data_IF_874518107830
#
_entry.id   IF_874518107830
#
_cell.length_a   1.000
_cell.length_b   1.000
_cell.length_c   1.000
_cell.angle_alpha   90.00
_cell.angle_beta   90.00
_cell.angle_gamma   90.00
#
_symmetry.space_group_name_H-M   'P 1'
#
loop_
_entity.id
_entity.type
_entity.pdbx_description
1 polymer ?
#
# COMPACT_ATOMS: atom_id res chain seq x y z
N UNK A 1 -13.44 12.32 -23.27
CA UNK A 1 -15.15 11.40 -22.15
C UNK A 1 -15.68 12.80 -21.83
N UNK A 2 -16.26 13.60 -22.93
CA UNK A 2 -17.19 14.72 -22.77
C UNK A 2 -18.40 14.76 -23.04
N UNK A 3 -18.90 14.57 -22.02
CA UNK A 3 -20.47 14.41 -21.81
C UNK A 3 -21.30 13.24 -20.42
N UNK A 4 -20.28 12.74 -19.56
CA UNK A 4 -20.76 12.05 -18.22
C UNK A 4 -20.93 13.55 -17.50
N UNK A 5 -21.47 13.17 -15.95
CA UNK A 5 -21.24 13.80 -14.46
C UNK A 5 -21.34 13.03 -13.94
N UNK A 6 -20.69 12.70 -12.95
CA UNK A 6 -20.73 12.06 -11.78
C UNK A 6 -21.87 12.49 -10.94
N UNK A 7 -22.81 11.53 -10.59
CA UNK A 7 -24.24 11.37 -9.92
C UNK A 7 -23.88 10.35 -8.46
N UNK A 8 -22.87 9.82 -8.51
CA UNK A 8 -22.69 8.96 -6.89
C UNK A 8 -21.33 8.71 -7.15
N UNK A 9 -20.62 8.67 -5.63
CA UNK A 9 -19.86 8.06 -4.87
C UNK A 9 -19.52 7.17 -4.41
N UNK A 10 -18.75 6.00 -4.37
CA UNK A 10 -19.26 5.09 -3.84
C UNK A 10 -18.05 3.85 -3.49
N UNK A 11 -17.62 3.87 -1.84
CA UNK A 11 -16.49 2.73 -2.21
C UNK A 11 -15.35 2.68 -2.92
N UNK A 12 -15.33 3.78 -3.16
CA UNK A 12 -13.56 4.08 -4.65
C UNK A 12 -14.40 3.99 -6.13
N UNK A 13 -15.56 3.82 -6.26
CA UNK A 13 -16.28 3.60 -7.26
C UNK A 13 -17.11 5.11 -7.75
N UNK A 14 -17.36 6.10 -8.75
CA UNK A 14 -17.80 6.48 -8.97
C UNK A 14 -19.03 6.47 -10.57
N UNK A 15 -20.65 6.42 -9.81
CA UNK A 15 -21.64 6.51 -11.25
C UNK A 15 -21.52 7.99 -11.92
N UNK A 16 -21.26 7.47 -13.26
CA UNK A 16 -21.40 8.54 -14.01
C UNK A 16 -22.38 8.39 -14.90
N UNK A 17 -23.36 9.59 -15.37
CA UNK A 17 -24.67 9.49 -16.21
C UNK A 17 -23.91 10.23 -17.31
N UNK A 18 -24.70 9.97 -18.52
CA UNK A 18 -24.84 10.74 -20.15
C UNK A 18 -25.59 12.14 -19.95
N UNK A 19 -25.70 12.54 -20.73
CA UNK A 19 -26.87 13.72 -20.97
C UNK A 19 -28.25 12.84 -21.61
N UNK A 20 -29.23 13.33 -21.34
CA UNK A 20 -30.61 12.66 -22.08
C UNK A 20 -30.33 12.52 -23.27
N UNK A 21 -30.63 11.26 -24.15
CA UNK A 21 -30.82 11.24 -24.95
C UNK A 21 -32.67 11.81 -25.89
N UNK A 22 -32.76 11.37 -27.07
CA UNK A 22 -34.28 12.01 -27.73
C UNK A 22 -35.47 11.34 -27.10
N UNK A 23 -35.19 10.64 -26.20
CA UNK A 23 -36.21 9.81 -25.26
C UNK A 23 -36.10 10.49 -23.68
N UNK A 24 -35.03 10.90 -23.08
CA UNK A 24 -35.12 11.64 -22.20
C UNK A 24 -34.17 10.31 -21.36
N UNK A 25 -34.09 9.41 -21.90
CA UNK A 25 -32.88 8.36 -21.42
C UNK A 25 -31.59 8.72 -21.22
N UNK A 26 -30.65 8.10 -20.29
CA UNK A 26 -29.34 8.21 -19.96
C UNK A 26 -28.64 7.28 -19.62
N UNK A 27 -27.19 7.36 -20.87
CA UNK A 27 -26.74 6.00 -20.39
C UNK A 27 -25.73 5.95 -18.51
N UNK A 28 -25.21 4.71 -18.32
CA UNK A 28 -25.08 4.91 -16.95
C UNK A 28 -23.53 4.28 -17.19
N UNK A 29 -22.66 4.41 -16.65
CA UNK A 29 -21.18 4.01 -16.46
C UNK A 29 -20.62 3.90 -14.98
N UNK A 30 -20.44 2.84 -14.77
CA UNK A 30 -19.17 3.45 -13.57
C UNK A 30 -17.88 2.85 -13.54
N UNK A 31 -17.26 3.77 -13.04
CA UNK A 31 -15.95 3.62 -12.96
C UNK A 31 -14.81 3.60 -11.74
N UNK A 32 -14.17 3.32 -11.42
CA UNK A 32 -13.10 3.13 -10.10
C UNK A 32 -12.23 4.61 -10.28
N UNK A 33 -12.01 4.75 -9.19
CA UNK A 33 -12.06 6.33 -8.77
C UNK A 33 -10.43 6.43 -9.14
N UNK A 34 -9.87 5.12 -9.09
CA UNK A 34 -8.22 5.11 -8.74
C UNK A 34 -8.29 4.33 -10.54
N UNK A 35 -8.85 4.27 -11.09
CA UNK A 35 -8.81 3.90 -12.77
C UNK A 35 -9.69 4.59 -14.01
N UNK A 36 -9.81 6.00 -14.14
CA UNK A 36 -11.15 7.15 -14.87
C UNK A 36 -10.78 6.74 -16.08
N UNK A 37 -10.20 6.17 -16.70
CA UNK A 37 -10.00 5.19 -17.90
C UNK A 37 -10.45 3.87 -18.25
N UNK A 38 -11.02 3.40 -16.69
CA UNK A 38 -11.47 2.65 -17.44
C UNK A 38 -13.22 2.00 -16.42
N UNK A 39 -14.18 2.21 -17.56
CA UNK A 39 -15.27 2.29 -17.40
C UNK A 39 -16.19 0.54 -17.98
N UNK A 40 -17.24 0.73 -16.92
CA UNK A 40 -18.20 -0.54 -16.95
C UNK A 40 -19.61 0.81 -17.03
N UNK A 41 -20.09 -0.04 -18.75
CA UNK A 41 -21.81 0.36 -19.30
C UNK A 41 -22.29 -0.19 -18.24
N UNK A 42 -23.31 -0.05 -17.38
CA UNK A 42 -24.18 -0.29 -16.39
C UNK A 42 -25.88 -0.96 -16.97
N UNK A 43 -26.10 0.42 -17.62
CA UNK A 43 -27.44 0.46 -18.37
C UNK A 43 -27.88 1.51 -18.91
N UNK A 44 -29.03 2.04 -19.15
CA UNK A 44 -29.60 2.63 -19.86
C UNK A 44 -31.14 2.81 -19.36
N UNK A 45 -31.28 4.25 -19.11
CA UNK A 45 -33.04 4.59 -18.33
C UNK A 45 -33.07 6.15 -17.70
N UNK A 46 -34.00 6.36 -17.19
CA UNK A 46 -34.12 7.43 -16.66
C UNK A 46 -33.59 7.51 -14.82
N UNK A 47 -34.21 6.21 -14.47
CA UNK A 47 -33.90 6.06 -13.39
C UNK A 47 -32.85 5.78 -12.60
N UNK A 48 -32.29 6.78 -12.10
CA UNK A 48 -30.28 7.43 -11.50
C UNK A 48 -31.14 6.95 -9.92
N UNK A 49 -31.79 6.67 -9.45
CA UNK A 49 -31.35 5.99 -8.05
C UNK A 49 -31.61 4.52 -8.04
N UNK A 50 -32.53 3.75 -9.14
CA UNK A 50 -31.85 2.38 -9.79
C UNK A 50 -31.20 2.06 -9.89
N UNK A 51 -30.15 2.67 -10.21
CA UNK A 51 -29.05 2.39 -10.54
C UNK A 51 -27.79 2.24 -9.47
N UNK A 52 -27.96 3.92 -8.52
CA UNK A 52 -27.31 3.76 -7.65
C UNK A 52 -27.32 2.85 -6.42
N UNK A 53 -28.81 2.32 -5.99
CA UNK A 53 -28.87 1.47 -5.31
C UNK A 53 -28.17 0.01 -5.76
N UNK A 54 -28.39 -0.41 -7.20
CA UNK A 54 -27.94 -1.55 -7.83
C UNK A 54 -26.45 -1.42 -8.36
N UNK A 55 -25.86 -0.59 -8.23
CA UNK A 55 -24.17 -0.77 -8.47
C UNK A 55 -23.70 -0.87 -6.67
N UNK A 56 -24.60 -0.36 -5.58
CA UNK A 56 -24.00 -0.07 -3.84
C UNK A 56 -24.21 -1.41 -3.64
N UNK A 57 -25.11 -1.86 -4.15
CA UNK A 57 -26.10 -2.87 -3.59
C UNK A 57 -24.76 -4.48 -3.96
N UNK A 58 -24.56 -4.09 -5.48
CA UNK A 58 -23.25 -5.33 -5.93
C UNK A 58 -22.07 -4.92 -4.90
N UNK A 59 -21.52 -3.31 -5.02
CA UNK A 59 -20.35 -3.33 -4.04
C UNK A 59 -20.43 -3.86 -2.97
N UNK A 60 -21.81 -3.99 -1.41
CA UNK A 60 -22.09 -4.14 -0.49
C UNK A 60 -22.12 -5.75 -0.66
N UNK A 61 -22.83 -6.51 -1.84
CA UNK A 61 -22.53 -8.11 -1.83
C UNK A 61 -21.23 -8.87 -2.02
N UNK A 62 -20.41 -8.13 -3.16
CA UNK A 62 -19.81 -8.70 -4.29
C UNK A 62 -18.32 -8.12 -3.34
N UNK A 63 -18.28 -6.64 -2.73
CA UNK A 63 -16.95 -5.99 -2.64
C UNK A 63 -16.56 -5.70 -4.00
N UNK A 64 -17.21 -5.57 -4.94
CA UNK A 64 -16.71 -4.88 -6.33
C UNK A 64 -17.59 -5.44 -7.68
N UNK A 65 -17.23 -4.29 -8.53
CA UNK A 65 -17.91 -4.55 -9.67
C UNK A 65 -17.68 -5.36 -10.69
N UNK A 66 -17.81 -6.43 -11.05
CA UNK A 66 -18.05 -7.34 -12.33
C UNK A 66 -17.13 -6.76 -13.23
N UNK A 67 -15.97 -6.64 -13.85
CA UNK A 67 -15.56 -6.50 -15.51
C UNK A 67 -14.66 -4.65 -14.69
N UNK A 68 -15.09 -4.28 -13.65
CA UNK A 68 -14.08 -3.10 -13.43
C UNK A 68 -12.53 -3.69 -12.06
N UNK A 69 -12.60 -5.53 -12.50
CA UNK A 69 -11.23 -5.89 -11.71
C UNK A 69 -10.92 -5.54 -10.74
N UNK A 70 -12.33 -6.07 -9.74
CA UNK A 70 -11.57 -6.62 -8.15
C UNK A 70 -11.31 -7.74 -8.23
N UNK A 71 -10.44 -8.71 -7.43
CA UNK A 71 -10.57 -9.77 -7.20
C UNK A 71 -11.51 -10.25 -6.58
N UNK A 72 -12.53 -10.61 -7.18
CA UNK A 72 -13.54 -12.08 -6.26
C UNK A 72 -12.89 -12.83 -6.04
N UNK A 73 -13.15 -13.58 -4.52
CA UNK A 73 -12.60 -15.17 -4.69
C UNK A 73 -11.61 -14.95 -3.68
N UNK A 74 -11.34 -14.99 -2.14
CA UNK A 74 -10.58 -15.33 -1.59
C UNK A 74 -9.68 -17.01 -2.11
N UNK A 75 -8.96 -16.82 -3.36
CA UNK A 75 -8.35 -18.13 -3.48
C UNK A 75 -7.20 -18.67 -2.99
N UNK A 76 -7.73 -19.82 -2.36
CA UNK A 76 -6.92 -20.09 -1.49
C UNK A 76 -4.77 -20.27 -2.01
N UNK A 77 -4.79 -19.83 -3.03
CA UNK A 77 -4.15 -19.84 -4.15
C UNK A 77 -3.00 -18.47 -4.07
N UNK A 78 -3.64 -17.68 -3.67
CA UNK A 78 -3.45 -15.93 -4.44
C UNK A 78 -2.07 -16.23 -4.13
N UNK A 79 -1.13 -15.70 -5.59
CA UNK A 79 0.31 -15.47 -5.15
C UNK A 79 0.22 -14.03 -4.23
N UNK A 80 1.52 -13.88 -3.34
CA UNK A 80 1.70 -12.94 -2.34
C UNK A 80 2.97 -11.80 -2.75
N UNK A 81 2.43 -10.76 -2.33
CA UNK A 81 3.78 -9.52 -2.03
C UNK A 81 3.67 -9.22 -1.27
N UNK A 82 4.99 -8.59 -0.21
CA UNK A 82 5.20 -8.36 0.86
C UNK A 82 5.83 -6.66 0.51
N UNK A 83 5.48 -6.26 1.72
CA UNK A 83 5.50 -4.51 1.98
C UNK A 83 5.91 -4.22 3.70
N UNK A 84 7.45 -3.29 3.01
CA UNK A 84 7.54 -2.60 4.66
C UNK A 84 6.97 -1.68 4.87
N UNK A 85 6.74 -1.50 6.34
CA UNK A 85 5.97 -0.65 6.61
C UNK A 85 6.71 0.64 7.19
N UNK A 86 7.26 0.71 8.01
CA UNK A 86 8.62 2.24 8.17
C UNK A 86 9.25 2.48 7.11
N UNK A 87 9.33 3.66 6.85
CA UNK A 87 9.65 5.05 5.44
C UNK A 87 9.21 4.43 4.31
N UNK A 88 8.00 2.94 4.71
CA UNK A 88 8.01 2.83 2.99
C UNK A 88 5.81 2.96 2.95
N UNK A 89 5.39 2.86 4.37
CA UNK A 89 4.38 3.29 4.25
C UNK A 89 4.07 4.53 5.17
N UNK A 90 4.44 4.51 6.52
CA UNK A 90 4.37 5.01 7.62
C UNK A 90 5.89 5.95 7.76
N UNK A 91 5.84 6.98 7.63
CA UNK A 91 6.77 8.28 8.13
C UNK A 91 8.00 7.71 8.90
N UNK A 92 7.79 7.20 9.56
CA UNK A 92 9.34 7.06 10.54
C UNK A 92 10.17 7.91 10.86
N UNK A 93 10.79 8.06 10.08
CA UNK A 93 12.34 8.99 10.33
C UNK A 93 11.76 10.08 10.68
N UNK A 94 11.13 10.82 9.86
CA UNK A 94 9.79 12.36 9.79
C UNK A 94 9.60 12.56 11.18
N UNK A 95 8.99 11.62 11.53
CA UNK A 95 7.84 11.85 12.95
C UNK A 95 8.81 11.31 13.95
N UNK A 96 9.87 10.56 14.20
CA UNK A 96 10.60 10.22 14.88
C UNK A 96 11.82 11.63 15.25
N UNK A 97 12.28 12.02 14.26
CA UNK A 97 12.88 13.20 14.32
C UNK A 97 11.99 14.48 14.65
N UNK A 98 11.44 14.92 14.63
CA UNK A 98 10.13 15.74 14.65
C UNK A 98 9.36 15.43 16.45
N UNK A 99 9.38 14.42 16.88
CA UNK A 99 9.56 14.48 18.19
C UNK A 99 10.87 14.56 18.96
N UNK A 100 11.67 13.79 18.64
CA UNK A 100 12.61 14.02 19.23
C UNK A 100 13.56 15.26 19.38
N UNK A 101 13.18 16.37 18.61
CA UNK A 101 13.94 17.40 18.68
C UNK A 101 12.63 18.18 19.30
N UNK A 102 11.41 18.13 19.41
CA UNK A 102 10.05 19.36 19.96
C UNK A 102 10.03 20.22 18.61
N UNK A 103 10.18 19.06 17.41
CA UNK A 103 9.95 19.97 16.24
C UNK A 103 10.83 21.01 15.37
N UNK A 104 11.95 20.92 15.85
CA UNK A 104 12.87 21.62 15.04
C UNK A 104 13.34 20.76 13.84
N UNK A 105 13.30 19.90 13.94
CA UNK A 105 13.72 19.20 12.73
C UNK A 105 12.49 18.52 12.57
N UNK A 106 12.35 18.16 11.30
CA UNK A 106 10.59 17.66 10.35
C UNK A 106 11.19 17.36 8.70
N UNK A 107 12.22 16.31 8.85
CA UNK A 107 12.25 16.62 7.14
C UNK A 107 11.09 15.92 6.75
N UNK A 108 10.68 15.48 5.54
CA UNK A 108 10.05 14.32 4.50
C UNK A 108 11.04 13.34 4.20
N UNK A 109 10.21 12.31 4.08
CA UNK A 109 10.58 11.11 3.74
C UNK A 109 12.09 11.36 2.41
N UNK A 110 11.84 12.17 1.41
CA UNK A 110 12.58 12.37 0.49
C UNK A 110 13.47 13.36 1.36
N UNK A 111 13.52 13.94 1.76
CA UNK A 111 14.83 14.69 2.84
C UNK A 111 15.94 14.08 3.85
N UNK A 112 15.53 12.75 4.28
CA UNK A 112 16.11 11.63 4.86
C UNK A 112 17.19 11.36 4.57
N UNK A 113 18.67 11.69 5.27
CA UNK A 113 19.69 11.58 4.52
C UNK A 113 20.29 10.06 5.31
N UNK A 114 19.89 9.34 5.99
CA UNK A 114 20.62 8.68 7.14
C UNK A 114 19.31 7.75 7.57
N UNK A 115 19.51 6.17 7.32
CA UNK A 115 18.86 5.30 8.20
C UNK A 115 19.36 5.18 10.13
N UNK A 116 20.29 5.76 10.18
CA UNK A 116 21.09 6.27 11.31
C UNK A 116 20.59 7.45 12.39
N UNK A 117 19.46 7.72 12.60
CA UNK A 117 19.33 8.53 12.98
C UNK A 117 19.84 9.19 14.42
N UNK A 118 20.43 8.32 15.07
CA UNK A 118 21.88 9.18 16.21
C UNK A 118 22.50 9.73 15.42
N UNK A 119 23.24 9.45 14.49
CA UNK A 119 24.00 10.47 13.83
C UNK A 119 23.59 11.60 13.18
N UNK A 120 22.13 11.76 12.83
CA UNK A 120 21.30 13.06 12.64
C UNK A 120 21.21 13.94 13.99
N UNK A 121 20.70 13.17 14.86
CA UNK A 121 20.66 13.86 16.24
C UNK A 121 21.73 13.80 16.80
N UNK A 122 23.33 13.80 16.83
CA UNK A 122 24.53 13.86 17.31
C UNK A 122 24.66 13.00 18.54
N UNK A 123 23.80 11.70 19.07
CA UNK A 123 23.83 10.78 20.12
C UNK A 123 24.50 10.12 20.00
N UNK A 124 25.22 9.24 20.97
CA UNK A 124 25.86 7.75 21.25
C UNK A 124 25.11 7.29 20.98
N UNK A 125 24.73 5.79 20.58
CA UNK A 125 24.07 4.47 20.95
C UNK A 125 23.54 4.24 22.37
N UNK A 126 23.56 4.40 22.75
CA UNK A 126 22.66 4.30 24.46
C UNK A 126 21.77 5.27 24.83
N UNK A 127 22.21 6.45 24.35
CA UNK A 127 21.24 7.79 24.68
C UNK A 127 19.90 7.53 23.58
N UNK A 128 20.50 7.07 22.21
CA UNK A 128 19.50 6.86 20.64
C UNK A 128 18.71 5.62 20.91
N UNK A 129 19.29 4.40 21.91
CA UNK A 129 18.47 3.27 22.17
C UNK A 129 17.14 3.92 23.43
N UNK A 130 17.52 4.57 24.26
CA UNK A 130 16.93 5.12 25.58
C UNK A 130 15.60 6.26 24.75
N UNK A 131 16.23 6.96 23.71
CA UNK A 131 14.94 7.79 22.95
C UNK A 131 14.15 6.85 21.93
N UNK A 132 14.86 5.91 21.66
CA UNK A 132 13.66 4.51 20.53
C UNK A 132 12.57 4.17 21.69
N UNK A 133 13.46 3.65 23.08
CA UNK A 133 12.69 2.83 23.76
C UNK A 133 11.57 3.73 24.21
N UNK A 134 11.60 5.05 24.56
CA UNK A 134 10.45 6.22 24.84
C UNK A 134 9.41 6.21 23.89
N UNK A 135 10.17 6.40 22.54
CA UNK A 135 9.07 6.42 21.30
C UNK A 135 8.41 5.32 21.30
N UNK A 136 8.59 3.99 21.44
CA UNK A 136 7.83 2.87 21.86
C UNK A 136 6.94 2.97 22.53
N UNK A 137 7.49 2.99 24.05
CA UNK A 137 6.40 2.78 25.08
C UNK A 137 5.48 3.95 25.14
N UNK A 138 6.05 4.89 24.59
CA UNK A 138 4.64 6.28 24.43
C UNK A 138 3.74 5.66 23.71
N UNK A 139 3.86 4.89 22.53
CA UNK A 139 2.67 4.60 21.96
C UNK A 139 2.64 5.80 20.68
N UNK A 140 3.44 6.29 20.09
CA UNK A 140 4.18 7.21 18.78
C UNK A 140 3.76 6.66 17.67
N UNK A 141 3.94 4.86 17.60
CA UNK A 141 3.82 4.18 16.06
C UNK A 141 2.57 3.96 16.11
N UNK A 142 1.33 4.46 16.90
CA UNK A 142 0.50 4.81 16.80
C UNK A 142 -0.17 5.38 15.67
N UNK A 143 0.54 6.89 15.90
CA UNK A 143 0.13 8.36 15.17
C UNK A 143 0.90 8.52 13.95
N UNK A 144 1.54 7.31 13.71
CA UNK A 144 2.50 8.14 12.56
C UNK A 144 1.94 8.45 11.24
N UNK A 145 2.61 9.64 10.94
CA UNK A 145 2.04 10.12 9.24
C UNK A 145 2.12 8.96 8.26
N UNK A 146 1.30 8.69 7.50
CA UNK A 146 1.16 8.18 6.54
C UNK A 146 1.68 8.82 5.06
N UNK A 147 2.44 7.92 4.43
CA UNK A 147 3.48 8.41 3.62
C UNK A 147 2.09 8.78 1.94
N UNK A 148 2.33 9.76 1.34
CA UNK A 148 1.39 9.73 0.42
C UNK A 148 1.44 9.16 -0.88
N UNK A 149 0.52 8.06 -1.42
CA UNK A 149 0.26 6.96 -1.91
C UNK A 149 -0.31 5.58 -1.52
N UNK A 150 0.05 5.61 -0.24
CA UNK A 150 0.39 4.48 0.82
C UNK A 150 -0.99 3.87 0.50
N UNK A 151 -2.18 4.32 0.87
CA UNK A 151 -3.25 3.93 0.77
C UNK A 151 -3.70 3.35 -0.82
N UNK A 152 -3.65 4.16 -1.48
CA UNK A 152 -3.65 3.52 -3.04
C UNK A 152 -2.84 2.52 -4.02
N UNK A 153 -1.78 2.55 -3.13
CA UNK A 153 -1.21 1.42 -3.69
C UNK A 153 -1.47 -0.33 -3.10
N UNK A 154 -1.49 -0.21 -1.66
CA UNK A 154 -1.81 -1.19 -1.11
C UNK A 154 -3.86 -1.68 -1.76
N UNK A 155 -4.63 -0.81 -1.57
CA UNK A 155 -5.68 -0.94 -3.17
C UNK A 155 -5.28 -1.46 -4.05
N UNK A 156 -4.90 -1.11 -4.53
CA UNK A 156 -4.31 -2.04 -5.96
C UNK A 156 -2.97 -3.14 -5.62
N UNK A 157 -2.66 -3.17 -4.76
CA UNK A 157 -2.10 -4.89 -4.93
C UNK A 157 -3.20 -5.71 -4.11
N UNK A 158 -3.87 -5.41 -2.96
CA UNK A 158 -4.64 -6.18 -2.52
C UNK A 158 -5.63 -6.51 -3.66
N UNK A 159 -6.01 -5.96 -4.42
CA UNK A 159 -7.09 -6.57 -5.40
C UNK A 159 -6.71 -7.90 -6.33
N UNK A 160 -5.20 -7.83 -6.36
CA UNK A 160 -4.65 -9.21 -7.42
C UNK A 160 -3.67 -9.69 -6.53
N UNK A 161 -3.40 -10.14 -5.11
CA UNK A 161 -2.30 -10.67 -4.96
C UNK A 161 -2.87 -10.56 -2.88
N UNK A 162 -2.43 -11.56 -2.42
CA UNK A 162 -2.32 -11.21 -0.95
C UNK A 162 -1.07 -10.72 -0.66
N UNK A 163 -1.95 -9.37 -0.04
CA UNK A 163 -0.57 -8.00 0.57
C UNK A 163 -0.62 -8.78 2.25
N UNK A 164 1.16 -8.92 2.04
CA UNK A 164 1.48 -9.59 3.40
C UNK A 164 2.28 -8.17 4.20
N UNK A 165 2.15 -7.35 5.07
CA UNK A 165 2.96 -6.73 5.46
C UNK A 165 3.87 -7.06 6.95
N UNK A 166 5.13 -6.86 6.53
CA UNK A 166 5.85 -7.26 7.09
C UNK A 166 7.15 -6.61 7.36
N UNK A 167 7.36 -6.25 9.08
CA UNK A 167 8.10 -5.23 9.49
C UNK A 167 9.13 -5.65 10.57
N UNK A 168 10.28 -4.88 10.86
CA UNK A 168 11.61 -4.93 11.66
C UNK A 168 10.65 -4.60 13.15
N UNK A 169 9.25 -4.03 13.24
CA UNK A 169 9.37 -3.26 13.95
C UNK A 169 9.25 -4.65 15.58
N UNK A 170 10.16 -4.32 16.82
CA UNK A 170 10.26 -5.14 17.62
C UNK A 170 9.22 -5.42 18.35
N UNK A 171 8.24 -6.05 17.85
CA UNK A 171 7.14 -6.72 18.65
C UNK A 171 6.97 -7.50 19.52
N UNK A 172 7.94 -8.29 19.76
CA UNK A 172 8.84 -9.01 20.51
C UNK A 172 8.64 -8.93 21.85
N UNK A 173 9.74 -7.32 21.76
CA UNK A 173 10.07 -6.78 23.43
C UNK A 173 9.28 -5.89 23.58
N UNK A 174 8.42 -5.54 23.16
CA UNK A 174 7.25 -4.41 23.99
C UNK A 174 5.77 -4.76 23.09
N UNK A 175 4.80 -4.93 24.53
CA UNK A 175 3.39 -5.65 23.78
C UNK A 175 2.13 -4.37 22.88
N UNK A 176 2.95 -3.39 23.37
CA UNK A 176 2.04 -2.22 22.25
C UNK A 176 2.27 -2.00 21.06
N UNK A 177 3.72 -2.35 20.70
CA UNK A 177 3.58 -2.25 19.36
C UNK A 177 2.84 -2.91 18.07
N UNK A 178 2.59 -4.58 18.46
CA UNK A 178 1.46 -5.02 17.57
C UNK A 178 -0.03 -3.88 17.72
N UNK A 179 -0.60 -4.07 19.06
CA UNK A 179 -1.50 -3.10 18.84
C UNK A 179 -1.88 -1.83 18.46
N UNK A 180 -0.32 -0.96 18.36
CA UNK A 180 -0.08 0.71 17.85
C UNK A 180 0.18 0.29 16.50
N UNK A 181 0.29 -0.77 16.01
CA UNK A 181 0.73 -0.62 14.62
C UNK A 181 -1.12 -1.11 13.69
N UNK A 182 -1.64 -2.34 14.40
CA UNK A 182 -2.77 -2.86 14.04
C UNK A 182 -3.76 -1.87 13.87
N UNK A 183 -3.71 -0.63 15.10
CA UNK A 183 -4.32 0.60 14.99
C UNK A 183 -4.51 1.07 14.08
N UNK A 184 -2.83 1.72 13.49
CA UNK A 184 -2.97 2.78 12.46
C UNK A 184 -3.08 1.86 11.49
N UNK A 185 -2.88 0.92 10.91
CA UNK A 185 -3.41 0.40 9.86
C UNK A 185 -5.07 0.04 9.89
N UNK A 186 -5.69 0.06 10.89
CA UNK A 186 -7.20 0.43 10.82
C UNK A 186 -7.56 1.46 10.57
N UNK A 187 -6.81 2.33 11.26
CA UNK A 187 -7.05 3.96 11.06
C UNK A 187 -7.17 4.80 10.03
N UNK A 188 -6.33 4.07 9.10
CA UNK A 188 -5.82 4.09 7.32
C UNK A 188 -6.61 3.59 6.58
N UNK A 189 -7.69 2.50 7.08
CA UNK A 189 -8.18 1.98 6.08
C UNK A 189 -7.46 0.94 5.07
N UNK A 190 -6.08 0.60 6.02
CA UNK A 190 -5.34 0.15 4.70
C UNK A 190 -5.80 -1.30 4.51
N UNK A 191 -5.89 -1.99 3.33
CA UNK A 191 -5.81 -3.46 2.60
C UNK A 191 -4.86 -4.52 2.70
N UNK A 192 -4.89 -5.13 3.79
CA UNK A 192 -3.44 -6.05 3.97
C UNK A 192 -4.30 -7.99 4.40
N UNK A 193 -3.45 -8.29 3.77
CA UNK A 193 -4.14 -9.87 4.33
C UNK A 193 -3.13 -10.88 5.30
N UNK A 194 -1.93 -10.09 6.30
CA UNK A 194 -1.42 -10.56 7.13
C UNK A 194 -0.17 -9.47 7.45
N UNK A 195 -0.03 -9.31 8.72
CA UNK A 195 0.82 -8.68 9.59
C UNK A 195 1.93 -9.29 10.41
N UNK A 196 3.35 -9.15 9.70
CA UNK A 196 4.35 -9.94 10.46
C UNK A 196 5.55 -9.09 10.99
N UNK A 197 5.92 -9.57 12.20
CA UNK A 197 7.17 -9.24 12.84
C UNK A 197 8.29 -9.56 12.77
N UNK A 198 8.76 -9.08 12.15
CA UNK A 198 10.27 -10.25 11.81
C UNK A 198 11.60 -9.05 11.49
N UNK A 199 12.94 -9.30 12.22
CA UNK A 199 14.18 -8.70 11.99
C UNK A 199 14.82 -9.35 10.66
N UNK A 200 14.42 -10.61 11.04
CA UNK A 200 15.07 -11.45 9.64
C UNK A 200 14.43 -11.53 8.32
N UNK A 201 13.62 -10.80 7.09
CA UNK A 201 12.78 -11.01 6.36
C UNK A 201 12.83 -12.04 5.61
N UNK A 202 13.87 -11.86 4.88
CA UNK A 202 14.30 -13.21 4.16
C UNK A 202 14.12 -14.41 4.23
N UNK A 203 14.81 -14.70 5.71
CA UNK A 203 14.75 -15.85 6.54
C UNK A 203 13.08 -16.65 6.44
N UNK A 204 12.54 -15.47 7.23
CA UNK A 204 11.00 -15.77 7.97
C UNK A 204 10.28 -15.96 5.88
N UNK A 205 10.15 -15.46 4.78
CA UNK A 205 10.16 -15.99 3.85
C UNK A 205 10.02 -16.68 3.67
N UNK A 206 11.39 -17.15 3.24
CA UNK A 206 11.79 -18.65 3.18
C UNK A 206 11.35 -19.65 3.41
N UNK A 207 10.85 -20.01 4.92
CA UNK A 207 10.62 -20.66 6.11
C UNK A 207 8.92 -21.14 6.10
N UNK A 208 8.27 -19.80 5.76
CA UNK A 208 6.90 -19.89 6.19
C UNK A 208 6.16 -19.76 4.39
N UNK A 209 7.17 -19.17 3.72
CA UNK A 209 5.91 -19.55 2.34
C UNK A 209 6.76 -19.89 1.31
N UNK A 210 5.81 -20.88 0.30
CA UNK A 210 6.36 -21.29 -1.34
C UNK A 210 7.06 -20.32 -1.80
N UNK A 211 8.63 -20.03 -2.07
CA UNK A 211 9.17 -19.40 -2.74
C UNK A 211 7.99 -18.94 -4.42
N UNK A 212 7.78 -20.10 -5.02
CA UNK A 212 6.94 -20.12 -6.17
C UNK A 212 5.67 -19.22 -5.94
N UNK A 213 5.20 -18.82 -4.22
CA UNK A 213 3.82 -17.95 -4.16
C UNK A 213 4.47 -16.74 -4.28
N UNK A 214 5.63 -16.53 -3.95
CA UNK A 214 6.29 -14.77 -3.61
C UNK A 214 6.77 -13.87 -4.92
N UNK A 215 5.61 -12.87 -5.18
CA UNK A 215 6.16 -12.31 -6.63
C UNK A 215 7.36 -11.21 -6.59
N UNK A 216 6.37 -10.65 -5.09
CA UNK A 216 7.42 -9.34 -5.27
C UNK A 216 7.93 -8.87 -3.63
N UNK A 217 8.67 -7.63 -3.33
CA UNK A 217 8.71 -7.48 -1.85
C UNK A 217 9.33 -6.16 -2.03
N UNK A 218 8.69 -5.07 -1.28
CA UNK A 218 8.65 -3.84 -1.55
C UNK A 218 9.44 -3.51 -0.21
N UNK A 219 10.62 -2.62 -0.40
CA UNK A 219 11.49 -2.04 1.16
C UNK A 219 11.94 -0.80 0.46
N UNK A 220 12.55 -0.29 1.93
CA UNK A 220 13.72 0.99 1.40
C UNK A 220 15.09 0.76 1.91
N UNK A 221 14.78 -0.51 2.76
CA UNK A 221 16.36 -1.04 3.32
C UNK A 221 17.13 -1.78 1.97
N UNK A 222 17.94 -1.43 1.16
CA UNK A 222 18.92 -2.15 0.29
C UNK A 222 18.70 -3.78 1.06
N UNK A 223 19.57 -3.87 2.18
CA UNK A 223 19.91 -4.93 2.86
C UNK A 223 19.11 -6.14 2.81
N UNK A 224 17.30 -5.42 3.36
CA UNK A 224 16.48 -7.00 3.33
C UNK A 224 16.56 -6.99 1.70
N UNK A 225 16.21 -5.93 0.33
CA UNK A 225 16.44 -6.81 -0.84
C UNK A 225 17.21 -7.39 -1.39
N UNK A 226 18.62 -7.23 -1.23
CA UNK A 226 19.77 -8.41 -1.75
C UNK A 226 19.63 -9.60 -1.39
N UNK A 227 19.15 -10.17 -0.52
CA UNK A 227 19.19 -11.58 -0.31
C UNK A 227 17.71 -12.09 -1.33
N UNK A 228 16.56 -11.53 -1.85
CA UNK A 228 15.75 -11.60 -2.70
C UNK A 228 15.93 -11.47 -3.63
N UNK A 229 16.93 -10.32 -4.11
CA UNK A 229 17.43 -9.92 -5.63
C UNK A 229 18.17 -11.57 -6.31
N UNK A 230 18.99 -12.62 -5.41
CA UNK A 230 19.28 -13.60 -6.18
C UNK A 230 18.36 -14.59 -6.46
N UNK A 231 16.73 -14.17 -5.98
CA UNK A 231 16.01 -15.26 -6.60
C UNK A 231 15.19 -15.29 -7.77
N UNK A 232 15.46 -15.92 -8.73
CA UNK A 232 14.76 -15.10 -10.04
C UNK A 232 13.33 -15.28 -10.23
N UNK A 233 12.36 -15.65 -9.08
CA UNK A 233 11.14 -15.43 -9.10
C UNK A 233 10.54 -14.53 -8.26
N UNK A 234 11.48 -13.85 -7.33
CA UNK A 234 11.03 -12.86 -6.69
C UNK A 234 11.54 -11.16 -6.91
N UNK A 235 10.51 -10.32 -7.75
CA UNK A 235 10.84 -9.31 -8.36
C UNK A 235 10.95 -8.29 -6.73
N UNK A 236 12.26 -7.76 -6.79
CA UNK A 236 12.89 -6.45 -5.84
C UNK A 236 12.29 -5.38 -6.11
N UNK A 237 11.43 -4.34 -5.38
CA UNK A 237 11.21 -2.73 -5.29
C UNK A 237 12.02 -2.17 -3.97
N UNK A 238 12.34 -1.03 -4.67
CA UNK A 238 12.75 -0.28 -3.61
C UNK A 238 12.75 1.30 -3.36
N UNK A 239 11.75 1.58 -2.38
CA UNK A 239 11.22 2.96 -2.53
C UNK A 239 12.06 3.69 -2.07
N UNK A 240 13.03 4.76 -3.29
CA UNK A 240 13.78 6.13 -3.03
C UNK A 240 13.83 6.81 -2.17
N UNK A 241 15.10 6.38 -0.97
CA UNK A 241 15.34 7.77 -0.08
C UNK A 241 16.68 8.10 -0.36
N UNK A 242 16.69 9.34 0.15
CA UNK A 242 18.28 9.85 0.32
C UNK A 242 19.12 8.62 0.92
N UNK A 243 19.08 8.05 1.18
CA UNK A 243 20.01 7.39 2.59
C UNK A 243 20.46 6.03 1.50
N UNK A 244 19.27 5.54 0.29
CA UNK A 244 19.48 3.96 -0.40
C UNK A 244 19.96 3.97 -1.36
N UNK A 245 20.24 5.38 -1.76
CA UNK A 245 20.71 5.47 -3.25
C UNK A 245 21.82 4.76 -3.58
N UNK A 246 22.79 4.28 -2.46
CA UNK A 246 23.50 3.78 -2.94
C UNK A 246 23.82 1.93 -2.37
N UNK A 247 24.13 0.97 -3.47
CA UNK A 247 24.39 -0.54 -3.23
C UNK A 247 22.92 -1.58 -3.79
N UNK A 248 22.13 -0.86 -4.55
CA UNK A 248 20.92 -2.32 -4.84
C UNK A 248 21.03 -2.31 -6.28
N UNK A 249 22.10 -2.30 -7.35
CA UNK A 249 21.70 -2.01 -8.61
C UNK A 249 21.04 -3.35 -9.45
N UNK A 250 20.32 -4.46 -8.46
CA UNK A 250 19.55 -5.54 -9.42
C UNK A 250 17.72 -5.31 -8.78
N UNK A 251 17.70 -4.22 -8.20
CA UNK A 251 16.35 -3.57 -7.66
C UNK A 251 15.47 -2.63 -9.05
N UNK A 252 13.96 -2.46 -8.92
CA UNK A 252 13.28 -1.60 -9.45
C UNK A 252 13.06 -0.53 -8.24
N UNK A 253 13.62 0.44 -8.81
CA UNK A 253 13.70 1.83 -8.04
C UNK A 253 12.53 3.03 -8.46
N UNK A 254 11.48 3.38 -7.29
CA UNK A 254 10.41 4.14 -7.24
C UNK A 254 10.27 5.24 -6.09
N UNK A 255 10.10 6.32 -6.56
CA UNK A 255 9.88 7.61 -5.49
C UNK A 255 8.47 7.58 -4.61
N UNK A 256 7.42 5.84 -4.94
CA UNK A 256 6.64 5.99 -4.19
C UNK A 256 6.07 4.81 -4.01
N UNK A 257 5.32 4.10 -2.85
CA UNK A 257 4.48 2.96 -3.02
C UNK A 257 3.95 2.33 -4.28
N UNK A 258 3.68 3.96 -4.03
CA UNK A 258 2.10 3.84 -5.60
C UNK A 258 2.62 3.69 -6.71
N UNK A 259 4.04 4.53 -7.30
CA UNK A 259 4.56 4.19 -8.63
C UNK A 259 5.15 2.41 -8.45
N UNK A 260 5.60 2.05 -7.12
CA UNK A 260 6.22 0.60 -7.60
C UNK A 260 4.98 -0.59 -7.84
N UNK A 261 4.03 -0.22 -6.92
CA UNK A 261 2.59 -1.06 -7.00
C UNK A 261 2.00 -1.07 -8.68
N UNK A 262 2.19 0.07 -9.14
CA UNK A 262 1.36 0.52 -10.64
C UNK A 262 2.82 -0.19 -11.85
N UNK A 263 3.88 -0.02 -11.52
CA UNK A 263 4.35 -0.98 -12.24
C UNK A 263 4.79 -2.38 -11.91
N UNK A 264 4.50 -2.82 -10.87
CA UNK A 264 4.84 -4.10 -10.84
C UNK A 264 3.62 -5.08 -11.54
N UNK A 265 2.11 -4.39 -11.21
CA UNK A 265 0.99 -4.53 -11.54
C UNK A 265 0.91 -4.49 -13.33
N UNK A 266 1.73 -3.71 -13.46
CA UNK A 266 1.86 -3.44 -15.08
C UNK A 266 2.46 -4.64 -15.77
N UNK A 267 3.81 -4.89 -15.38
CA UNK A 267 4.60 -5.91 -15.58
C UNK A 267 3.99 -7.35 -15.64
N UNK A 268 3.50 -7.72 -14.36
CA UNK A 268 2.50 -8.85 -14.00
C UNK A 268 1.20 -9.02 -15.04
N UNK A 269 0.62 -8.14 -15.57
CA UNK A 269 -0.28 -8.51 -16.04
C UNK A 269 -1.76 -9.36 -15.56
N UNK A 270 -1.96 -9.66 -14.35
CA UNK A 270 -2.78 -10.37 -14.22
C UNK A 270 -4.03 -10.82 -14.82
N UNK A 271 -4.47 -10.02 -15.88
CA UNK A 271 -5.38 -10.44 -16.79
C UNK A 271 -4.91 -10.61 -17.86
N UNK A 272 -4.08 -11.06 -18.12
CA UNK A 272 -3.51 -11.98 -19.42
C UNK A 272 -3.74 -13.38 -19.50
N UNK A 273 -3.81 -13.90 -18.34
CA UNK A 273 -3.74 -15.34 -18.92
C UNK A 273 -5.60 -16.08 -18.95
N UNK A 274 -6.53 -15.27 -18.61
CA UNK A 274 -7.85 -15.27 -18.79
C UNK A 274 -8.09 -15.48 -20.28
N UNK A 275 -7.38 -15.51 -21.32
CA UNK A 275 -7.81 -15.69 -22.93
C UNK A 275 -7.17 -16.89 -23.44
#
# INVERSE_FOLDING_TARGET
MNGYAIVDCYKGYSLKMSKPDSEGDHSFLVIMDEFPRTSIYIGHGKDVHHFIDWYRGLIDEYGYISGLGAPSVKNQNRKKVFVDLDNVMADYGGDFLRWATNGQLSPSPNDLTSLHLNEILCLDDADYAELKRRWRVEGHKRNMTMIPGTHGALRRLSQWYDVVIISSRPADKYDNIREDTEYWLKQHDLQYSELVFTKEKFDYVHDHYDVDDVLAIFDDDPKNLVKFAGKQTVQCYIVDRPYNRTGAPFVHRFRTLYDAACHFIGMNEPWKDER
#
